data_IF_590513336127
#
_entry.id   IF_590513336127
#
_cell.length_a   1.000
_cell.length_b   1.000
_cell.length_c   1.000
_cell.angle_alpha   90.00
_cell.angle_beta   90.00
_cell.angle_gamma   90.00
#
_symmetry.space_group_name_H-M   'P 1'
#
loop_
_entity.id
_entity.type
_entity.pdbx_description
1 polymer ?
#
# COMPACT_ATOMS: atom_id res chain seq x y z
N UNK A 1 2.41 -43.22 -17.07
CA UNK A 1 1.44 -41.57 -16.98
C UNK A 1 2.47 -40.42 -16.80
N UNK A 2 3.41 -39.78 -17.88
CA UNK A 2 3.83 -38.26 -17.58
C UNK A 2 3.09 -37.35 -16.86
N UNK A 3 3.39 -36.78 -15.71
CA UNK A 3 2.43 -35.53 -15.31
C UNK A 3 2.61 -34.45 -16.35
N UNK A 4 1.53 -33.23 -16.32
CA UNK A 4 2.50 -32.57 -17.68
C UNK A 4 3.12 -31.54 -16.20
N UNK A 5 4.14 -30.66 -16.59
CA UNK A 5 4.62 -30.04 -16.08
C UNK A 5 4.55 -28.83 -15.05
N UNK A 6 3.27 -28.55 -15.26
CA UNK A 6 2.31 -27.29 -14.53
C UNK A 6 1.86 -28.35 -13.04
N UNK A 7 1.25 -29.94 -13.46
CA UNK A 7 0.99 -30.82 -12.03
C UNK A 7 2.05 -31.14 -11.15
N UNK A 8 3.28 -31.24 -11.38
CA UNK A 8 4.34 -31.18 -10.41
C UNK A 8 5.11 -29.74 -10.09
N UNK A 9 4.75 -28.88 -10.33
CA UNK A 9 4.93 -27.49 -9.62
C UNK A 9 4.15 -27.09 -8.85
N UNK A 10 2.66 -27.50 -8.92
CA UNK A 10 1.67 -27.37 -8.46
C UNK A 10 2.02 -28.43 -6.96
N UNK A 11 1.83 -29.79 -7.00
CA UNK A 11 1.98 -30.97 -6.00
C UNK A 11 3.86 -30.38 -5.04
N UNK A 12 4.77 -29.49 -5.70
CA UNK A 12 5.42 -29.18 -5.20
C UNK A 12 5.28 -27.63 -4.02
N UNK A 13 4.18 -26.84 -4.96
CA UNK A 13 3.92 -25.88 -4.09
C UNK A 13 2.66 -26.05 -2.93
N UNK A 14 2.01 -27.38 -3.06
CA UNK A 14 1.10 -27.83 -1.77
C UNK A 14 2.29 -28.14 -0.99
N UNK A 15 3.22 -28.74 -0.80
CA UNK A 15 3.87 -29.12 0.30
C UNK A 15 5.18 -28.59 0.99
N UNK A 16 4.97 -27.23 0.29
CA UNK A 16 5.76 -25.60 0.84
C UNK A 16 5.01 -25.16 1.95
N UNK A 17 3.64 -24.86 1.65
CA UNK A 17 2.61 -24.01 2.71
C UNK A 17 2.77 -24.72 4.05
N UNK A 18 3.63 -26.06 4.15
CA UNK A 18 3.38 -27.12 5.51
C UNK A 18 4.80 -26.62 6.70
N UNK A 19 5.75 -26.26 5.31
CA UNK A 19 7.07 -26.02 5.84
C UNK A 19 7.50 -24.56 6.79
N UNK A 20 8.51 -24.60 8.09
CA UNK A 20 8.47 -23.31 9.09
C UNK A 20 9.41 -22.56 7.88
N UNK A 21 9.50 -21.12 8.47
CA UNK A 21 9.85 -20.10 7.64
C UNK A 21 11.61 -20.34 7.18
N UNK A 22 12.32 -21.10 7.30
CA UNK A 22 13.96 -21.28 6.92
C UNK A 22 13.83 -22.47 6.21
N UNK A 23 12.81 -23.63 6.47
CA UNK A 23 13.03 -24.59 5.59
C UNK A 23 12.08 -24.38 4.26
N UNK A 24 11.09 -23.63 4.38
CA UNK A 24 10.87 -23.14 3.05
C UNK A 24 11.66 -22.59 1.82
N UNK A 25 12.13 -21.27 2.68
CA UNK A 25 13.52 -20.82 2.06
C UNK A 25 14.36 -21.36 1.58
N UNK A 26 14.83 -22.66 2.31
CA UNK A 26 15.64 -23.88 1.60
C UNK A 26 15.41 -24.65 0.15
N UNK A 27 14.55 -24.88 0.53
CA UNK A 27 13.44 -25.67 -0.67
C UNK A 27 13.41 -24.61 -1.94
N UNK A 28 13.21 -23.80 -2.04
CA UNK A 28 12.82 -22.37 -2.65
C UNK A 28 14.05 -21.86 -3.38
N UNK A 29 15.39 -21.75 -2.50
CA UNK A 29 16.84 -21.75 -3.06
C UNK A 29 16.80 -22.51 -4.11
N UNK A 30 16.84 -23.91 -3.93
CA UNK A 30 16.80 -25.08 -5.10
C UNK A 30 15.66 -25.31 -5.95
N UNK A 31 14.61 -24.86 -5.81
CA UNK A 31 13.06 -24.85 -7.10
C UNK A 31 13.56 -23.47 -8.05
N UNK A 32 14.27 -22.28 -7.08
CA UNK A 32 14.64 -21.29 -8.29
C UNK A 32 15.88 -21.83 -9.36
N UNK A 33 16.75 -22.32 -8.82
CA UNK A 33 17.95 -22.91 -9.27
C UNK A 33 17.27 -23.92 -10.26
N UNK A 34 16.27 -24.70 -9.76
CA UNK A 34 15.68 -25.89 -10.96
C UNK A 34 15.08 -24.98 -12.17
N UNK A 35 14.28 -23.99 -11.62
CA UNK A 35 13.51 -23.18 -12.70
C UNK A 35 14.71 -22.37 -14.05
N UNK A 36 15.78 -21.88 -13.52
CA UNK A 36 16.54 -21.06 -14.02
C UNK A 36 17.15 -22.25 -15.15
N UNK A 37 17.32 -23.50 -14.40
CA UNK A 37 18.11 -24.24 -15.32
C UNK A 37 17.10 -25.13 -16.39
N UNK A 38 16.15 -24.63 -16.35
CA UNK A 38 14.75 -25.24 -17.01
C UNK A 38 14.35 -24.46 -18.33
N UNK A 39 14.46 -22.95 -18.02
CA UNK A 39 14.33 -21.69 -18.96
C UNK A 39 16.05 -21.87 -19.60
N UNK A 40 16.89 -22.43 -19.04
CA UNK A 40 18.43 -22.54 -19.84
C UNK A 40 18.21 -23.46 -20.79
N UNK A 41 17.01 -24.46 -21.53
CA UNK A 41 16.94 -25.96 -21.82
C UNK A 41 15.97 -25.36 -22.91
N UNK A 42 15.48 -24.65 -23.08
CA UNK A 42 14.22 -24.87 -24.32
C UNK A 42 15.73 -24.75 -25.75
N UNK A 43 15.57 -25.56 -26.61
CA UNK A 43 16.62 -25.89 -27.72
C UNK A 43 16.30 -24.86 -28.63
N UNK A 44 17.09 -23.79 -29.04
CA UNK A 44 17.86 -23.25 -30.23
C UNK A 44 17.41 -24.18 -31.46
N UNK A 45 16.93 -23.45 -32.91
CA UNK A 45 17.26 -24.69 -33.89
C UNK A 45 18.74 -24.58 -34.15
N UNK A 46 18.24 -25.82 -34.94
CA UNK A 46 20.18 -26.11 -34.72
C UNK A 46 20.65 -25.78 -36.80
N UNK A 47 21.73 -25.47 -36.30
CA UNK A 47 22.52 -25.24 -37.44
C UNK A 47 24.37 -25.88 -36.98
N UNK A 48 24.29 -26.94 -38.23
CA UNK A 48 25.98 -27.41 -38.42
C UNK A 48 26.67 -26.74 -38.39
N UNK A 49 27.86 -27.04 -37.53
CA UNK A 49 29.44 -26.79 -38.45
C UNK A 49 30.08 -28.22 -37.54
N UNK A 50 31.35 -28.26 -37.98
CA UNK A 50 31.98 -29.51 -37.98
C UNK A 50 33.37 -29.77 -36.58
N UNK A 51 33.84 -31.06 -36.73
CA UNK A 51 34.56 -31.40 -36.19
C UNK A 51 36.31 -30.50 -35.96
N UNK A 52 36.61 -30.52 -34.50
CA UNK A 52 38.13 -31.32 -34.15
C UNK A 52 38.24 -31.46 -32.69
N UNK A 53 39.33 -32.58 -32.80
CA UNK A 53 40.16 -32.66 -31.26
C UNK A 53 40.91 -32.58 -30.99
N UNK A 54 41.72 -32.76 -29.33
CA UNK A 54 41.59 -32.52 -28.49
C UNK A 54 43.09 -31.98 -27.65
N UNK A 55 43.32 -31.28 -26.37
CA UNK A 55 44.12 -30.96 -25.35
C UNK A 55 43.39 -30.48 -24.05
N UNK A 56 43.97 -30.76 -22.96
CA UNK A 56 44.31 -31.41 -21.82
C UNK A 56 44.01 -30.74 -20.62
N UNK A 57 45.13 -32.02 -20.12
CA UNK A 57 44.86 -32.13 -18.34
C UNK A 57 44.50 -31.23 -17.25
N UNK A 58 43.61 -32.61 -16.15
CA UNK A 58 44.15 -32.70 -14.87
C UNK A 58 44.03 -31.32 -14.01
N UNK A 59 42.87 -31.58 -12.91
CA UNK A 59 43.24 -31.25 -11.78
C UNK A 59 42.42 -31.77 -10.55
N UNK A 60 42.94 -32.11 -9.55
CA UNK A 60 42.38 -33.19 -8.36
C UNK A 60 41.40 -32.21 -7.50
N UNK A 61 40.61 -33.37 -6.64
CA UNK A 61 39.50 -32.96 -5.66
C UNK A 61 40.36 -32.50 -4.12
N UNK A 62 39.65 -31.48 -3.72
CA UNK A 62 39.67 -32.30 -2.18
C UNK A 62 38.60 -31.38 -1.80
N UNK A 63 38.06 -31.84 -0.88
CA UNK A 63 37.33 -31.30 0.76
C UNK A 63 37.56 -31.48 1.96
N UNK A 64 36.59 -30.92 3.31
CA UNK A 64 36.69 -29.81 3.62
C UNK A 64 37.42 -29.92 4.80
N UNK A 65 37.48 -28.52 5.56
CA UNK A 65 37.95 -28.38 7.23
C UNK A 65 36.74 -27.93 7.72
N UNK A 66 36.20 -28.44 9.19
CA UNK A 66 35.25 -27.41 9.81
C UNK A 66 35.62 -26.31 10.95
N UNK A 67 35.22 -25.35 10.87
CA UNK A 67 35.59 -24.87 12.15
C UNK A 67 34.48 -24.96 13.66
N UNK A 68 35.20 -24.84 14.79
CA UNK A 68 34.61 -25.48 16.01
C UNK A 68 33.92 -23.92 16.64
N UNK A 69 33.37 -24.23 17.65
CA UNK A 69 32.85 -22.82 18.59
C UNK A 69 33.10 -23.16 20.34
N UNK A 70 32.66 -22.60 21.07
CA UNK A 70 33.59 -21.21 21.57
C UNK A 70 33.79 -21.17 22.95
N UNK A 71 34.39 -20.50 23.18
CA UNK A 71 35.31 -20.52 25.05
C UNK A 71 35.79 -18.90 24.90
N UNK A 72 35.46 -17.81 25.70
CA UNK A 72 35.19 -17.75 27.11
C UNK A 72 35.15 -16.09 27.29
N UNK A 73 34.39 -15.60 28.44
CA UNK A 73 34.03 -14.64 28.87
C UNK A 73 34.95 -13.70 29.18
N UNK A 74 34.91 -12.40 28.39
CA UNK A 74 35.79 -10.74 28.92
C UNK A 74 34.85 -9.22 28.23
N UNK A 75 34.01 -9.75 27.30
CA UNK A 75 34.02 -8.23 27.23
C UNK A 75 32.58 -7.64 27.51
N UNK A 76 32.56 -7.41 28.76
CA UNK A 76 31.59 -6.59 29.77
C UNK A 76 32.50 -5.80 30.81
N UNK A 77 32.97 -4.24 29.57
CA UNK A 77 33.77 -3.16 30.76
C UNK A 77 33.71 -1.97 29.73
N UNK A 78 32.95 -1.78 28.27
CA UNK A 78 33.36 -0.06 28.27
C UNK A 78 31.69 0.53 27.80
N UNK A 79 31.36 1.12 28.95
CA UNK A 79 30.15 1.72 28.84
C UNK A 79 30.02 2.39 30.13
N UNK A 80 30.27 3.69 29.97
CA UNK A 80 29.22 4.61 31.02
C UNK A 80 30.78 4.95 32.48
N UNK A 81 31.22 6.10 32.64
CA UNK A 81 31.34 7.20 32.97
C UNK A 81 32.12 8.39 33.50
N UNK A 82 32.40 8.96 33.10
CA UNK A 82 32.98 10.77 33.38
C UNK A 82 33.58 11.39 32.20
N UNK A 83 32.76 12.08 31.64
CA UNK A 83 32.87 13.94 31.68
C UNK A 83 34.50 14.40 32.00
N UNK A 84 34.15 15.44 30.55
CA UNK A 84 34.60 16.63 30.88
C UNK A 84 35.84 17.12 30.47
N UNK A 85 36.79 17.27 29.55
CA UNK A 85 37.75 18.39 29.39
C UNK A 85 37.95 18.61 27.63
N UNK A 86 36.33 19.54 27.06
CA UNK A 86 36.91 19.67 25.88
C UNK A 86 35.87 20.73 25.05
N UNK A 87 35.21 21.84 26.19
CA UNK A 87 35.28 22.92 25.08
C UNK A 87 36.55 23.64 24.99
N UNK A 88 36.69 24.01 23.60
CA UNK A 88 37.20 25.67 23.26
C UNK A 88 36.94 25.39 21.58
N UNK A 89 36.49 26.63 21.46
CA UNK A 89 36.72 27.46 20.13
C UNK A 89 35.91 26.87 19.11
N UNK A 90 34.43 27.58 19.04
CA UNK A 90 34.50 28.73 17.98
C UNK A 90 33.38 29.70 17.87
N UNK A 91 33.62 30.72 17.46
CA UNK A 91 32.86 32.17 16.94
C UNK A 91 31.28 32.41 17.57
N UNK A 92 31.59 33.34 18.31
CA UNK A 92 30.77 34.39 18.69
C UNK A 92 31.32 35.64 17.44
N UNK A 93 30.50 35.91 16.68
CA UNK A 93 30.19 37.59 15.97
C UNK A 93 28.93 37.32 14.98
N UNK A 94 27.88 38.23 14.87
CA UNK A 94 27.58 38.40 13.63
C UNK A 94 25.68 39.04 14.72
N UNK A 95 25.91 40.69 14.77
CA UNK A 95 24.82 41.39 14.84
C UNK A 95 25.40 42.20 13.90
N UNK A 96 23.95 42.01 13.16
CA UNK A 96 23.73 43.53 12.14
C UNK A 96 22.00 43.16 11.83
N UNK A 97 21.15 43.94 12.64
CA UNK A 97 20.17 44.59 12.02
C UNK A 97 19.70 45.16 10.81
N UNK A 98 19.42 44.59 9.78
CA UNK A 98 18.95 45.74 8.62
C UNK A 98 17.50 45.87 8.28
N UNK A 99 16.83 46.64 8.62
CA UNK A 99 15.37 46.97 8.48
C UNK A 99 15.43 47.02 6.84
N UNK A 100 14.79 46.19 6.46
CA UNK A 100 14.00 46.06 4.87
C UNK A 100 12.51 46.34 5.04
N UNK A 101 12.57 47.71 5.02
CA UNK A 101 10.91 47.82 4.96
C UNK A 101 10.37 47.89 3.35
N UNK A 102 9.95 46.48 3.18
CA UNK A 102 9.49 45.96 2.02
C UNK A 102 7.97 46.08 1.69
N UNK A 103 7.60 47.02 1.14
CA UNK A 103 5.92 47.33 0.66
C UNK A 103 6.09 46.50 0.17
N UNK A 104 5.17 45.11 0.12
CA UNK A 104 4.53 44.26 -0.57
C UNK A 104 2.78 44.08 -0.37
N UNK A 105 2.54 45.14 -1.57
CA UNK A 105 1.35 44.81 -1.59
C UNK A 105 0.84 43.70 -2.69
N UNK A 106 0.67 42.98 -2.20
CA UNK A 106 0.41 42.04 -3.46
C UNK A 106 -0.57 41.16 -2.21
N UNK A 107 -2.34 41.14 -2.30
CA UNK A 107 -3.38 40.65 -1.97
C UNK A 107 -3.46 39.73 -2.95
N UNK A 108 -2.82 38.52 -3.10
CA UNK A 108 -2.83 37.24 -3.43
C UNK A 108 -4.49 36.86 -2.62
N UNK A 109 -5.25 36.96 -3.18
CA UNK A 109 -7.04 35.84 -2.47
C UNK A 109 -5.73 34.41 -1.36
N UNK A 110 -5.53 34.08 -0.89
CA UNK A 110 -4.89 33.12 0.09
C UNK A 110 -6.08 32.27 0.02
N UNK A 111 -6.02 31.44 -1.25
CA UNK A 111 -7.35 30.17 -1.13
C UNK A 111 -6.94 29.17 -0.10
N UNK A 112 -8.65 29.70 0.86
CA UNK A 112 -8.15 28.27 1.91
C UNK A 112 -7.91 27.21 1.84
N UNK A 113 -7.25 26.84 2.82
CA UNK A 113 -6.13 25.46 2.67
C UNK A 113 -7.33 24.43 2.36
N UNK A 114 -7.14 23.66 1.80
CA UNK A 114 -8.33 22.26 0.81
C UNK A 114 -8.13 21.27 2.06
N UNK A 115 -9.36 20.87 2.29
CA UNK A 115 -10.35 20.23 2.91
C UNK A 115 -9.89 18.91 2.68
N UNK A 116 -9.59 17.90 3.35
CA UNK A 116 -9.48 16.52 3.19
C UNK A 116 -10.37 15.22 4.09
N UNK A 117 -11.60 15.11 3.81
CA UNK A 117 -11.78 14.18 4.38
C UNK A 117 -11.68 12.42 4.01
N UNK A 118 -11.44 11.83 5.46
CA UNK A 118 -10.97 10.61 5.18
C UNK A 118 -12.04 9.46 5.55
N UNK A 119 -12.33 8.29 5.21
CA UNK A 119 -13.24 7.24 4.69
C UNK A 119 -12.44 6.31 5.36
N UNK A 120 -12.82 5.11 6.66
CA UNK A 120 -12.34 3.80 7.34
C UNK A 120 -13.38 2.88 7.75
N UNK A 121 -12.49 1.99 7.67
CA UNK A 121 -13.08 0.80 8.34
C UNK A 121 -12.49 -0.17 9.16
N UNK A 122 -11.00 0.03 9.04
CA UNK A 122 -10.24 -0.62 9.79
C UNK A 122 -9.23 -0.18 10.79
N UNK A 123 -8.01 -0.82 10.66
CA UNK A 123 -6.96 -0.30 11.39
C UNK A 123 -6.79 1.40 11.56
N UNK A 124 -6.32 1.52 9.91
CA UNK A 124 -6.26 2.95 9.99
C UNK A 124 -4.48 2.94 9.19
N UNK A 125 -4.09 2.15 9.06
CA UNK A 125 -2.54 2.50 8.50
C UNK A 125 -2.57 3.26 7.67
N UNK A 126 -3.35 3.56 6.27
CA UNK A 126 -3.47 4.10 5.45
C UNK A 126 -3.62 5.74 5.86
N UNK A 127 -4.61 6.20 6.66
CA UNK A 127 -5.14 6.90 7.57
C UNK A 127 -3.84 7.58 8.44
N UNK A 128 -2.88 7.01 9.10
CA UNK A 128 -1.14 7.14 9.85
C UNK A 128 -0.51 7.37 8.79
N UNK A 129 -0.03 7.21 7.73
CA UNK A 129 0.11 7.83 6.81
C UNK A 129 -0.13 9.36 5.94
N UNK A 130 -1.27 9.65 5.82
CA UNK A 130 -1.40 10.61 5.84
C UNK A 130 -1.89 11.70 6.67
N UNK A 131 -1.87 11.32 8.01
CA UNK A 131 -1.42 11.81 9.12
C UNK A 131 -0.15 12.38 9.74
N UNK A 132 0.56 11.53 9.18
CA UNK A 132 1.97 11.88 8.84
C UNK A 132 2.71 12.72 7.75
N UNK A 133 2.12 12.37 7.29
CA UNK A 133 2.41 13.40 5.81
C UNK A 133 1.96 15.04 6.21
N UNK A 134 3.32 15.40 5.86
CA UNK A 134 3.18 17.24 5.21
C UNK A 134 2.22 17.04 3.95
N UNK A 135 1.01 17.39 3.99
CA UNK A 135 -0.11 17.43 2.63
C UNK A 135 -0.57 19.34 2.14
N UNK A 136 -0.13 19.52 0.85
CA UNK A 136 -0.92 20.66 0.65
C UNK A 136 -2.51 20.73 0.93
N UNK A 137 -2.91 20.71 2.16
CA UNK A 137 -4.38 20.46 2.94
C UNK A 137 -4.35 19.99 4.08
N UNK A 138 -5.48 20.30 4.76
CA UNK A 138 -6.27 19.81 6.11
C UNK A 138 -6.95 18.70 6.32
N UNK A 139 -6.58 17.83 6.83
CA UNK A 139 -7.63 16.38 7.04
C UNK A 139 -8.39 17.29 8.49
N UNK A 140 -9.65 17.26 7.87
CA UNK A 140 -10.82 18.27 9.07
C UNK A 140 -11.20 16.43 9.34
N UNK A 141 -11.82 16.00 8.91
CA UNK A 141 -12.70 15.23 9.86
C UNK A 141 -12.03 13.41 9.34
N UNK A 142 -12.82 11.89 10.29
CA UNK A 142 -12.50 11.00 9.39
C UNK A 142 -13.73 10.41 10.32
N UNK A 143 -14.29 9.76 9.03
CA UNK A 143 -15.52 9.16 9.00
C UNK A 143 -15.04 7.74 8.85
N UNK A 144 -16.05 6.90 10.48
CA UNK A 144 -15.72 5.06 9.94
C UNK A 144 -17.11 4.39 10.22
N UNK A 145 -17.46 3.08 9.14
CA UNK A 145 -18.34 2.52 9.85
C UNK A 145 -18.88 1.56 10.27
N UNK A 146 -17.24 1.45 11.43
CA UNK A 146 -17.09 0.23 12.66
C UNK A 146 -16.78 1.12 13.76
N UNK A 147 -17.46 0.88 14.76
CA UNK A 147 -17.34 1.88 15.76
C UNK A 147 -15.66 1.24 16.55
N UNK A 148 -15.26 -0.04 16.37
CA UNK A 148 -13.99 -0.53 17.11
C UNK A 148 -12.95 -0.11 15.96
N UNK A 149 -13.36 0.58 14.59
CA UNK A 149 -12.05 0.18 13.92
C UNK A 149 -10.77 1.41 15.10
N UNK A 150 -9.57 0.78 14.65
CA UNK A 150 -8.63 1.61 15.27
C UNK A 150 -7.95 3.07 14.97
N UNK A 151 -8.35 2.98 13.46
CA UNK A 151 -8.52 3.88 12.95
C UNK A 151 -8.68 5.75 13.33
N UNK A 152 -10.06 5.08 13.95
CA UNK A 152 -10.60 6.30 14.81
C UNK A 152 -9.83 6.84 16.04
N UNK A 153 -9.18 5.58 17.09
CA UNK A 153 -8.14 6.02 17.71
C UNK A 153 -6.70 6.92 17.15
N UNK A 154 -6.39 6.68 15.81
CA UNK A 154 -5.45 7.69 15.30
C UNK A 154 -5.87 8.89 15.00
N UNK A 155 -6.90 9.05 14.38
CA UNK A 155 -7.75 10.37 14.39
C UNK A 155 -7.68 10.81 15.50
N UNK A 156 -8.28 10.48 16.63
CA UNK A 156 -8.69 11.14 17.77
C UNK A 156 -6.70 11.72 18.46
N UNK A 157 -5.75 10.75 18.39
CA UNK A 157 -4.47 11.13 19.06
C UNK A 157 -4.06 12.15 18.43
N UNK A 158 -4.12 12.65 16.38
CA UNK A 158 -3.97 13.45 16.13
C UNK A 158 -4.34 14.87 16.14
N UNK A 159 -5.83 14.54 17.01
CA UNK A 159 -6.50 15.74 16.91
C UNK A 159 -7.73 15.92 15.97
N UNK A 160 -7.95 15.02 15.04
CA UNK A 160 -9.03 15.20 13.91
C UNK A 160 -10.23 14.26 14.69
N UNK A 161 -11.25 15.55 14.22
CA UNK A 161 -12.55 15.02 14.51
C UNK A 161 -13.08 13.84 13.87
N UNK A 162 -14.31 12.85 14.82
CA UNK A 162 -14.18 11.82 14.13
C UNK A 162 -16.02 11.38 14.15
N UNK A 163 -16.27 10.58 12.92
CA UNK A 163 -17.82 10.32 13.35
C UNK A 163 -18.01 8.76 13.32
N UNK A 164 -19.15 8.28 13.46
CA UNK A 164 -19.33 6.89 13.24
C UNK A 164 -20.72 6.72 12.79
N UNK A 165 -20.78 5.62 11.47
CA UNK A 165 -21.87 5.98 10.79
C UNK A 165 -22.04 4.25 10.13
N UNK A 166 -23.00 3.50 10.78
CA UNK A 166 -23.25 1.96 10.21
C UNK A 166 -23.72 1.92 9.56
N UNK A 167 -24.62 0.97 8.57
CA UNK A 167 -25.16 0.46 8.01
C UNK A 167 -26.01 -0.63 8.43
N UNK A 168 -25.95 -1.12 10.14
CA UNK A 168 -26.73 -2.39 10.39
C UNK A 168 -27.65 -1.75 11.17
N UNK A 169 -27.51 -0.40 11.73
CA UNK A 169 -28.90 0.16 11.66
C UNK A 169 -30.30 0.65 10.86
N UNK A 170 -29.56 0.88 9.78
CA UNK A 170 -30.48 0.87 8.97
C UNK A 170 -31.02 -0.96 8.10
N UNK A 171 -30.20 -1.44 8.08
CA UNK A 171 -30.52 -2.61 7.68
C UNK A 171 -32.05 -3.23 8.88
N UNK A 172 -32.39 -3.08 10.12
CA UNK A 172 -32.79 -2.99 11.07
C UNK A 172 -34.06 -2.51 10.60
N UNK A 173 -34.21 -1.52 10.34
CA UNK A 173 -35.19 -0.42 10.23
C UNK A 173 -35.84 -0.51 8.91
N UNK A 174 -34.92 -1.51 7.76
CA UNK A 174 -36.10 -1.86 6.43
C UNK A 174 -36.62 -2.98 6.69
N UNK A 175 -36.76 -4.05 7.80
CA UNK A 175 -36.98 -5.35 7.50
C UNK A 175 -35.96 -5.86 6.57
N UNK A 176 -34.87 -6.97 7.61
CA UNK A 176 -33.60 -7.92 6.83
C UNK A 176 -34.05 -9.56 6.65
N UNK A 177 -35.31 -9.05 5.58
CA UNK A 177 -36.05 -10.17 5.21
C UNK A 177 -35.95 -9.81 3.52
N UNK A 178 -35.36 -9.19 2.55
CA UNK A 178 -35.22 -9.32 1.24
C UNK A 178 -34.58 -8.45 0.44
N UNK A 179 -34.23 -8.50 -0.93
CA UNK A 179 -33.16 -8.09 -2.10
C UNK A 179 -33.81 -6.47 -1.70
N UNK A 180 -35.10 -5.90 -2.25
CA UNK A 180 -35.23 -4.59 -2.38
C UNK A 180 -34.93 -4.03 -0.73
N UNK A 181 -35.78 -4.36 0.14
CA UNK A 181 -35.26 -4.10 1.75
C UNK A 181 -33.74 -3.85 2.09
N UNK A 182 -32.88 -4.73 1.62
CA UNK A 182 -31.49 -4.76 1.68
C UNK A 182 -30.98 -2.87 0.50
N UNK A 183 -31.18 -3.41 -0.75
CA UNK A 183 -31.27 -1.87 -1.51
C UNK A 183 -31.50 -0.68 -0.71
N UNK A 184 -32.76 -0.45 -0.54
CA UNK A 184 -33.33 0.44 0.32
C UNK A 184 -32.33 0.92 1.98
N UNK A 185 -31.94 -0.20 2.22
CA UNK A 185 -31.04 0.54 3.40
C UNK A 185 -29.53 1.05 2.95
N UNK A 186 -29.28 0.07 2.26
CA UNK A 186 -27.95 0.53 1.54
C UNK A 186 -27.98 1.83 0.92
N UNK A 187 -29.08 2.61 0.37
CA UNK A 187 -29.08 3.89 -0.37
C UNK A 187 -29.70 4.81 0.63
N UNK A 188 -30.42 4.40 1.65
CA UNK A 188 -30.76 5.40 3.20
C UNK A 188 -29.61 5.91 3.54
N UNK A 189 -28.98 4.71 3.66
CA UNK A 189 -27.06 4.69 4.76
C UNK A 189 -26.12 5.71 3.82
N UNK A 190 -26.07 5.35 2.32
CA UNK A 190 -25.36 6.39 1.63
C UNK A 190 -25.49 7.77 1.62
N UNK A 191 -27.09 8.05 1.28
CA UNK A 191 -27.12 9.11 1.37
C UNK A 191 -27.27 10.39 3.16
N UNK A 192 -27.39 9.67 3.40
CA UNK A 192 -26.86 9.86 5.52
C UNK A 192 -25.45 9.74 5.27
N UNK A 193 -24.86 8.73 4.61
CA UNK A 193 -23.28 9.71 4.51
C UNK A 193 -23.04 10.28 3.65
N UNK A 194 -23.40 10.39 2.66
CA UNK A 194 -22.77 12.16 1.64
C UNK A 194 -23.68 13.20 2.55
N UNK A 195 -24.51 13.41 3.29
CA UNK A 195 -24.82 14.68 4.01
C UNK A 195 -23.96 14.46 4.73
N UNK A 196 -23.84 13.71 6.01
CA UNK A 196 -22.72 13.49 6.82
C UNK A 196 -21.11 13.95 6.32
N UNK A 197 -20.90 13.93 4.88
CA UNK A 197 -19.58 14.19 4.07
C UNK A 197 -19.39 15.59 4.24
N UNK A 198 -20.89 15.99 3.53
CA UNK A 198 -20.78 17.31 3.17
C UNK A 198 -21.18 18.70 4.05
N UNK A 199 -21.24 17.97 4.88
CA UNK A 199 -21.29 18.95 6.79
C UNK A 199 -19.93 19.52 6.71
N UNK A 200 -19.37 18.83 6.40
CA UNK A 200 -17.89 19.03 6.57
C UNK A 200 -17.07 19.84 5.91
N UNK A 201 -17.80 20.58 4.56
CA UNK A 201 -17.31 21.35 2.99
C UNK A 201 -16.03 20.49 3.00
N UNK A 202 -16.09 19.27 2.15
CA UNK A 202 -14.57 18.69 1.95
C UNK A 202 -14.46 19.72 0.97
N UNK A 203 -13.24 19.65 0.13
CA UNK A 203 -12.90 19.37 -1.29
C UNK A 203 -12.55 18.26 -1.73
N UNK A 204 -11.63 17.28 -0.59
CA UNK A 204 -11.42 16.38 -1.24
C UNK A 204 -11.51 15.09 -0.35
N UNK A 205 -12.42 13.79 -0.42
CA UNK A 205 -12.51 12.90 0.21
C UNK A 205 -11.91 11.21 -0.31
N UNK A 206 -11.03 10.79 0.68
CA UNK A 206 -9.96 9.85 0.66
C UNK A 206 -10.19 8.88 1.54
N UNK A 207 -10.37 7.67 0.24
CA UNK A 207 -11.25 5.91 0.89
C UNK A 207 -9.92 5.25 1.20
N UNK A 208 -9.49 5.51 2.73
CA UNK A 208 -8.15 4.45 3.08
C UNK A 208 -8.68 3.62 4.08
N UNK A 209 -8.90 2.26 3.14
CA UNK A 209 -9.15 1.03 3.94
C UNK A 209 -10.74 1.16 3.85
N UNK A 210 -11.39 1.98 2.63
CA UNK A 210 -13.28 1.58 3.32
C UNK A 210 -13.95 0.39 2.55
N UNK A 211 -14.21 -0.34 3.46
CA UNK A 211 -14.81 -1.46 3.15
C UNK A 211 -16.42 -1.25 2.65
N UNK A 212 -17.26 -0.49 2.02
CA UNK A 212 -18.14 -0.36 1.46
C UNK A 212 -18.74 0.46 0.03
N UNK A 213 -19.06 -0.45 -0.58
CA UNK A 213 -19.28 0.00 -1.74
C UNK A 213 -20.45 0.91 -1.82
N UNK A 214 -20.47 2.17 -2.41
CA UNK A 214 -21.20 3.07 -2.04
C UNK A 214 -21.65 3.20 -3.69
N UNK A 215 -22.91 3.45 -3.15
CA UNK A 215 -24.54 3.38 -4.54
C UNK A 215 -24.18 5.33 -4.96
N UNK A 216 -24.99 5.25 -5.96
CA UNK A 216 -25.35 6.83 -6.50
C UNK A 216 -26.26 7.46 -5.49
N UNK A 217 -26.68 7.53 -4.57
CA UNK A 217 -27.21 7.84 -3.50
C UNK A 217 -26.09 8.89 -2.24
N UNK A 218 -24.95 8.35 -2.30
CA UNK A 218 -23.39 9.11 -1.94
C UNK A 218 -22.75 9.66 -3.12
N UNK A 219 -22.68 9.32 -4.16
CA UNK A 219 -21.83 10.61 -5.43
C UNK A 219 -22.21 11.72 -5.78
N UNK A 220 -23.51 11.14 -6.19
CA UNK A 220 -24.11 12.38 -7.21
C UNK A 220 -24.56 13.26 -6.15
N UNK A 221 -24.44 14.00 -5.06
CA UNK A 221 -24.36 15.17 -4.52
C UNK A 221 -22.82 15.94 -3.85
N UNK A 222 -22.59 14.57 -3.77
CA UNK A 222 -20.54 15.08 -3.96
C UNK A 222 -20.28 15.74 -5.16
N UNK A 223 -20.60 15.10 -6.31
CA UNK A 223 -20.08 15.55 -7.70
C UNK A 223 -20.89 16.70 -8.18
N UNK A 224 -22.08 17.00 -7.40
CA UNK A 224 -22.44 18.63 -7.63
C UNK A 224 -21.82 19.71 -6.87
N UNK A 225 -21.45 19.02 -5.19
CA UNK A 225 -20.89 20.05 -4.98
C UNK A 225 -19.44 20.07 -5.37
N UNK A 226 -18.88 19.55 -6.80
CA UNK A 226 -17.61 19.60 -7.40
C UNK A 226 -16.24 19.20 -6.14
N UNK A 227 -16.80 17.84 -5.39
CA UNK A 227 -15.55 17.22 -4.37
C UNK A 227 -14.68 15.78 -5.09
N UNK A 228 -13.54 15.98 -4.93
CA UNK A 228 -13.34 14.85 -5.78
C UNK A 228 -13.23 13.85 -4.46
N UNK A 229 -12.90 12.72 -5.44
CA UNK A 229 -13.06 10.93 -4.49
C UNK A 229 -12.33 10.27 -5.06
N UNK A 230 -11.28 10.02 -4.04
CA UNK A 230 -9.98 8.65 -4.70
C UNK A 230 -10.32 7.87 -3.96
N UNK A 231 -9.86 6.53 -4.22
CA UNK A 231 -9.62 5.34 -3.43
C UNK A 231 -8.33 4.44 -3.98
N UNK A 232 -7.62 4.22 -2.50
CA UNK A 232 -6.60 3.04 -2.53
C UNK A 232 -7.07 1.57 -3.07
N UNK A 233 -6.62 1.46 -3.65
CA UNK A 233 -7.04 0.10 -3.81
C UNK A 233 -5.45 -1.06 -4.27
N UNK A 234 -5.53 -2.08 -3.56
CA UNK A 234 -4.04 -2.77 -3.68
C UNK A 234 -4.29 -4.45 -5.19
N UNK A 235 -4.47 -3.63 -6.31
CA UNK A 235 -4.60 -4.25 -7.06
C UNK A 235 -3.53 -2.92 -8.65
N UNK A 236 -3.47 -3.79 -9.85
CA UNK A 236 -3.10 -2.91 -10.66
C UNK A 236 -4.41 -2.89 -11.62
N UNK A 237 -4.96 -1.57 -12.24
CA UNK A 237 -5.83 -1.53 -13.26
C UNK A 237 -6.24 -2.76 -13.47
N UNK A 238 -7.77 -3.01 -13.28
CA UNK A 238 -8.37 -4.10 -14.06
C UNK A 238 -8.28 -5.41 -13.90
N UNK A 239 -7.12 -5.19 -12.81
CA UNK A 239 -6.66 -7.27 -12.32
C UNK A 239 -7.43 -7.91 -11.44
N UNK A 240 -7.77 -7.25 -10.34
CA UNK A 240 -8.65 -8.10 -9.19
C UNK A 240 -9.49 -6.75 -8.23
N UNK A 241 -10.07 -6.28 -9.09
CA UNK A 241 -11.48 -5.72 -8.46
C UNK A 241 -12.36 -6.36 -6.85
N UNK A 242 -12.63 -5.09 -5.98
CA UNK A 242 -13.27 -5.43 -4.94
C UNK A 242 -12.37 -6.11 -4.15
N UNK A 243 -13.29 -7.40 -3.11
CA UNK A 243 -12.62 -7.35 -1.84
C UNK A 243 -10.96 -8.27 -2.06
N UNK A 244 -10.74 -8.53 -1.49
CA UNK A 244 -9.63 -9.91 -1.24
C UNK A 244 -8.54 -9.78 -2.06
N UNK A 245 -8.25 -8.73 -2.88
CA UNK A 245 -7.41 -8.39 -4.10
C UNK A 245 -6.02 -9.07 -4.16
N UNK A 246 -5.62 -8.65 -2.88
CA UNK A 246 -4.01 -8.96 -2.19
C UNK A 246 -4.24 -11.08 -2.35
N UNK A 247 -5.33 -11.37 -2.08
CA UNK A 247 -5.18 -13.10 -1.87
C UNK A 247 -5.35 -13.37 -3.21
N UNK A 248 -6.41 -12.89 -3.94
CA UNK A 248 -6.29 -13.47 -5.63
C UNK A 248 -5.09 -13.01 -6.08
N UNK A 249 -4.34 -11.61 -6.20
CA UNK A 249 -3.20 -11.86 -6.26
C UNK A 249 -1.91 -12.96 -5.90
N UNK A 250 -1.81 -12.87 -4.78
CA UNK A 250 -0.94 -14.21 -4.26
C UNK A 250 -1.50 -15.83 -4.87
N UNK A 251 -2.77 -15.72 -5.05
CA UNK A 251 -3.10 -17.51 -5.39
C UNK A 251 -3.01 -17.27 -7.18
N UNK A 252 -3.35 -16.27 -7.75
CA UNK A 252 -2.76 -16.05 -9.37
C UNK A 252 -1.24 -16.37 -9.27
N UNK A 253 -0.55 -15.80 -8.45
CA UNK A 253 0.76 -15.88 -9.06
C UNK A 253 1.35 -17.51 -8.58
N UNK A 254 0.72 -17.94 -7.28
CA UNK A 254 0.64 -19.43 -7.19
C UNK A 254 0.66 -20.66 -8.38
N UNK A 255 -0.28 -19.72 -8.88
CA UNK A 255 -0.90 -20.38 -10.13
C UNK A 255 -0.30 -20.47 -11.76
N UNK A 256 0.86 -19.41 -11.33
CA UNK A 256 1.53 -18.88 -12.69
C UNK A 256 0.99 -18.17 -13.52
N UNK A 257 0.27 -17.48 -13.12
CA UNK A 257 -1.09 -16.62 -14.22
C UNK A 257 -0.18 -15.32 -14.36
N UNK A 258 0.50 -14.68 -13.17
CA UNK A 258 0.78 -13.43 -13.35
C UNK A 258 1.95 -13.55 -12.61
N UNK A 259 2.95 -12.64 -12.98
CA UNK A 259 4.19 -12.26 -12.19
C UNK A 259 4.51 -10.75 -11.40
N UNK A 260 3.28 -10.25 -11.52
CA UNK A 260 3.64 -8.84 -11.12
C UNK A 260 2.14 -8.72 -10.29
N UNK A 261 1.72 -7.63 -8.81
CA UNK A 261 0.86 -6.97 -8.70
C UNK A 261 1.15 -5.82 -8.49
N UNK A 262 0.13 -5.03 -7.67
CA UNK A 262 0.21 -3.30 -7.93
C UNK A 262 -0.49 -2.65 -6.97
N UNK A 263 -0.44 -1.29 -6.73
CA UNK A 263 -1.71 -0.66 -5.73
C UNK A 263 -1.73 0.35 -6.70
N UNK A 264 -3.11 1.09 -6.61
CA UNK A 264 -3.62 2.27 -7.67
C UNK A 264 -4.21 2.95 -6.76
N UNK A 265 -4.15 4.23 -7.28
CA UNK A 265 -5.15 5.53 -6.47
C UNK A 265 -5.76 5.88 -7.45
N UNK A 266 -7.51 5.52 -7.59
CA UNK A 266 -8.03 5.87 -8.73
C UNK A 266 -9.35 6.92 -7.95
N UNK A 267 -10.11 7.64 -9.10
CA UNK A 267 -11.18 8.28 -8.83
C UNK A 267 -12.26 7.10 -8.71
N UNK A 268 -12.71 8.06 -7.64
CA UNK A 268 -14.44 7.21 -7.37
C UNK A 268 -15.19 7.03 -8.48
N UNK A 269 -15.84 5.93 -9.03
CA UNK A 269 -17.16 5.91 -9.53
C UNK A 269 -18.06 4.88 -9.56
N UNK A 270 -19.01 5.10 -10.09
CA UNK A 270 -20.16 3.57 -9.53
C UNK A 270 -19.38 2.49 -9.54
N UNK A 271 -18.98 2.17 -10.93
CA UNK A 271 -17.85 0.90 -10.98
C UNK A 271 -16.83 0.41 -10.15
N UNK A 272 -16.99 -0.28 -8.91
CA UNK A 272 -16.11 -0.93 -8.56
C UNK A 272 -14.59 -0.78 -8.88
N UNK A 273 -13.84 0.18 -8.18
CA UNK A 273 -12.47 0.31 -8.66
C UNK A 273 -11.96 0.06 -10.09
N UNK A 274 -12.99 0.85 -11.21
CA UNK A 274 -12.84 1.03 -12.37
C UNK A 274 -12.89 2.46 -12.53
N UNK A 275 -12.53 3.23 -11.87
CA UNK A 275 -12.34 4.87 -12.01
C UNK A 275 -10.93 4.86 -12.55
N UNK A 276 -10.74 6.26 -13.25
CA UNK A 276 -9.72 6.96 -13.82
C UNK A 276 -8.29 6.98 -12.86
N UNK A 277 -7.21 6.07 -13.36
CA UNK A 277 -5.61 6.13 -12.28
C UNK A 277 -5.45 6.94 -12.17
N UNK A 278 -5.01 8.03 -11.02
CA UNK A 278 -4.16 8.83 -10.89
C UNK A 278 -3.04 8.49 -10.83
N UNK A 279 -2.65 7.50 -9.85
CA UNK A 279 -0.98 6.82 -9.50
C UNK A 279 -1.17 5.44 -9.28
N UNK A 280 -0.30 4.69 -10.43
CA UNK A 280 0.07 3.13 -9.51
C UNK A 280 1.53 2.97 -9.29
N UNK A 281 1.17 1.78 -8.97
CA UNK A 281 2.50 1.67 -8.64
C UNK A 281 2.81 0.30 -8.70
N UNK A 282 3.36 -0.72 -9.17
CA UNK A 282 3.62 -1.68 -9.82
C UNK A 282 4.53 -2.59 -8.10
N UNK A 283 3.89 -4.14 -7.79
CA UNK A 283 5.00 -5.14 -7.09
C UNK A 283 5.17 -5.73 -7.37
N UNK A 284 6.66 -6.40 -7.78
CA UNK A 284 6.82 -8.12 -7.91
C UNK A 284 6.90 -8.86 -7.12
N UNK A 285 6.10 -9.85 -7.62
CA UNK A 285 5.43 -11.07 -6.83
C UNK A 285 6.90 -11.88 -6.50
N UNK A 286 6.98 -12.43 -5.43
CA UNK A 286 7.95 -13.43 -5.15
C UNK A 286 8.05 -14.86 -4.72
N UNK A 287 8.50 -15.43 -5.55
CA UNK A 287 8.68 -17.40 -5.28
C UNK A 287 8.47 -17.43 -3.91
N UNK A 288 7.70 -18.14 -3.20
CA UNK A 288 7.60 -18.82 -2.04
C UNK A 288 7.67 -17.46 -0.64
N UNK A 289 6.92 -16.45 -0.89
CA UNK A 289 6.60 -15.32 -0.80
C UNK A 289 4.97 -15.79 0.68
N UNK A 290 5.03 -15.59 1.66
CA UNK A 290 3.55 -15.72 2.39
C UNK A 290 2.30 -15.14 1.79
N UNK A 291 1.37 -15.24 1.61
CA UNK A 291 0.30 -14.14 1.98
C UNK A 291 0.41 -13.22 2.93
N UNK A 292 1.06 -13.20 4.17
CA UNK A 292 1.50 -12.18 5.01
C UNK A 292 2.33 -11.64 4.70
N UNK A 293 3.36 -12.06 4.61
CA UNK A 293 4.83 -11.68 3.51
C UNK A 293 4.36 -10.22 2.70
N UNK A 294 3.38 -10.90 1.83
CA UNK A 294 3.21 -10.15 0.33
C UNK A 294 2.22 -8.97 0.65
N UNK A 295 1.15 -9.32 1.81
CA UNK A 295 0.70 -8.07 2.23
C UNK A 295 0.87 -6.87 3.15
N UNK A 296 2.01 -7.56 3.95
CA UNK A 296 3.18 -6.18 4.58
C UNK A 296 3.80 -5.63 3.43
N UNK A 297 4.25 -5.96 2.34
CA UNK A 297 5.00 -5.58 1.54
C UNK A 297 4.20 -4.51 0.89
N UNK A 298 2.74 -4.61 0.08
CA UNK A 298 2.05 -3.87 -0.77
C UNK A 298 1.65 -2.88 0.60
N UNK A 299 1.13 -3.01 1.48
CA UNK A 299 1.35 -1.85 2.50
C UNK A 299 2.27 -0.80 2.38
N UNK A 300 3.16 -0.99 2.54
CA UNK A 300 4.61 -0.25 2.59
C UNK A 300 4.33 1.14 1.65
N UNK A 301 4.04 -0.07 0.04
CA UNK A 301 3.88 0.64 -1.50
C UNK A 301 2.19 1.70 -0.95
N UNK A 302 1.33 1.19 -0.30
CA UNK A 302 0.43 1.66 0.06
C UNK A 302 0.75 3.32 0.77
N UNK A 303 0.89 3.07 2.00
CA UNK A 303 1.30 4.00 2.69
C UNK A 303 1.51 4.97 1.88
N UNK A 304 2.61 5.16 0.89
CA UNK A 304 3.46 6.03 -0.20
C UNK A 304 2.62 6.23 -1.18
N UNK A 305 1.64 5.52 -1.62
CA UNK A 305 1.42 5.62 -2.71
C UNK A 305 -0.34 6.80 -2.35
N UNK A 306 -0.73 6.54 -1.05
CA UNK A 306 -2.01 6.92 -0.74
C UNK A 306 -1.55 8.89 -0.61
N UNK A 307 -0.57 9.02 -0.04
CA UNK A 307 0.03 9.81 0.32
C UNK A 307 -0.15 10.97 -1.36
N UNK A 308 1.01 10.13 -2.09
CA UNK A 308 1.53 10.82 -3.52
C UNK A 308 0.39 11.24 -4.31
N UNK A 309 -0.73 10.11 -4.21
CA UNK A 309 -1.64 10.39 -5.05
C UNK A 309 -2.64 11.08 -4.11
N UNK A 310 -2.83 11.66 -2.98
CA UNK A 310 -3.81 12.64 -3.17
C UNK A 310 -2.94 14.29 -2.71
N UNK A 311 -1.91 14.35 -3.01
CA UNK A 311 -0.93 14.89 -3.37
C UNK A 311 -1.16 16.06 -4.77
N UNK A 312 -1.33 14.66 -5.41
CA UNK A 312 -1.60 14.78 -7.24
C UNK A 312 -3.12 15.61 -7.10
N UNK A 313 -3.71 14.82 -6.66
CA UNK A 313 -5.55 15.45 -6.71
C UNK A 313 -5.67 17.01 -6.60
N UNK A 314 -4.62 17.28 -5.00
CA UNK A 314 -4.89 18.60 -4.20
C UNK A 314 -4.52 19.74 -5.38
N UNK A 315 -3.36 18.92 -6.16
CA UNK A 315 -2.66 20.14 -6.86
C UNK A 315 -3.39 20.11 -8.26
N UNK A 316 -4.01 19.08 -8.60
CA UNK A 316 -5.18 19.27 -9.85
C UNK A 316 -5.99 20.20 -9.96
N UNK A 317 -6.67 20.03 -8.66
CA UNK A 317 -7.50 20.72 -7.68
C UNK A 317 -7.23 22.33 -8.05
N UNK A 318 -5.69 22.43 -7.11
CA UNK A 318 -5.36 23.95 -7.12
C UNK A 318 -5.05 24.72 -8.57
N UNK A 319 -5.09 23.93 -9.61
CA UNK A 319 -4.74 24.10 -11.03
C UNK A 319 -6.07 24.55 -11.56
N UNK A 320 -7.47 23.52 -11.60
CA UNK A 320 -7.80 23.76 -11.41
C UNK A 320 -9.15 25.32 -11.27
N UNK A 321 -8.46 25.66 -10.21
CA UNK A 321 -9.41 27.05 -9.00
C UNK A 321 -8.27 28.05 -9.84
N UNK A 322 -6.99 27.82 -10.20
CA UNK A 322 -6.76 29.31 -10.77
C UNK A 322 -6.49 29.33 -12.68
N UNK A 323 -7.18 28.64 -12.68
CA UNK A 323 -7.72 28.63 -14.23
C UNK A 323 -8.56 29.31 -14.64
#
# INVERSE_FOLDING_TARGET
MRMAPSAWWWFASMSLALLPGRARRLVCRSLETAREGCRSRLPTPLHEEKKSTPNSIVATRSIPASPTSPSSESEYHATMVSYALGQLLNLACSSSSTTTTTTSSASASASAEPRILVLISGSGTNLQALIDAALPGQIVHVVSNRKSAYGLTRAANAGISTSYHNLVSYKRQHGGGGDGAESAAREAYDRDLAALVLRHSPDLVVFAGWMHIVSAAFLAPLQAAGVDLINLHPALPGQFDGKDAIARAHAAFQSGEIEETGVMIHRVIGEVDRGEPVLVRKVAMRQCESLEELEARIHEVEHKAIVDGTRIVLEERRRRLQG
#
